data_IF_635116647054
#
_entry.id   IF_635116647054
#
_cell.length_a   1.000
_cell.length_b   1.000
_cell.length_c   1.000
_cell.angle_alpha   90.00
_cell.angle_beta   90.00
_cell.angle_gamma   90.00
#
_symmetry.space_group_name_H-M   'P 1'
#
loop_
_entity.id
_entity.type
_entity.pdbx_description
1 polymer ?
#
# COMPACT_ATOMS: atom_id res chain seq x y z
N UNK A 1 4.90 -10.47 -56.76
CA UNK A 1 4.46 -9.72 -55.77
C UNK A 1 4.89 -9.83 -54.26
N UNK A 2 5.94 -9.18 -54.15
CA UNK A 2 6.29 -10.19 -52.48
C UNK A 2 5.33 -9.04 -51.19
N UNK A 3 4.43 -9.32 -50.35
CA UNK A 3 3.98 -8.89 -49.34
C UNK A 3 5.03 -9.18 -48.05
N UNK A 4 5.23 -8.46 -47.79
CA UNK A 4 6.33 -8.23 -46.59
C UNK A 4 5.50 -8.14 -45.47
N UNK A 5 5.02 -9.28 -44.70
CA UNK A 5 4.07 -8.80 -43.36
C UNK A 5 5.15 -8.60 -42.33
N UNK A 6 5.78 -7.04 -42.01
CA UNK A 6 5.81 -6.98 -40.80
C UNK A 6 5.03 -6.86 -39.62
N UNK A 7 4.67 -7.54 -39.37
CA UNK A 7 3.94 -7.35 -38.09
C UNK A 7 4.23 -6.66 -36.90
N UNK A 8 4.15 -5.52 -36.68
CA UNK A 8 4.86 -5.15 -35.67
C UNK A 8 4.60 -6.23 -34.50
N UNK A 9 6.10 -5.90 -33.80
CA UNK A 9 5.62 -7.43 -32.49
C UNK A 9 5.19 -6.49 -31.67
N UNK A 10 4.10 -6.36 -30.84
CA UNK A 10 3.72 -5.69 -29.87
C UNK A 10 4.86 -5.87 -29.41
N UNK A 11 5.70 -4.22 -28.95
CA UNK A 11 6.95 -4.29 -27.67
C UNK A 11 6.66 -4.56 -26.34
N UNK A 12 6.60 -5.79 -25.98
CA UNK A 12 6.54 -6.60 -24.52
C UNK A 12 7.27 -5.34 -23.76
N UNK A 13 6.11 -4.47 -23.39
CA UNK A 13 6.38 -3.93 -21.77
C UNK A 13 7.23 -4.39 -20.76
N UNK A 14 8.51 -4.70 -20.70
CA UNK A 14 8.58 -5.44 -19.59
C UNK A 14 8.08 -5.27 -18.43
N UNK A 15 7.70 -5.97 -17.79
CA UNK A 15 7.06 -6.20 -16.48
C UNK A 15 7.95 -5.04 -15.29
N UNK A 16 7.69 -4.56 -14.96
CA UNK A 16 8.89 -3.61 -13.83
C UNK A 16 8.84 -4.41 -12.84
N UNK A 17 10.04 -5.04 -12.86
CA UNK A 17 10.16 -5.46 -11.22
C UNK A 17 10.07 -4.43 -10.36
N UNK A 18 9.51 -5.13 -9.33
CA UNK A 18 9.90 -4.68 -7.80
C UNK A 18 11.58 -4.09 -7.50
N UNK A 19 11.57 -3.43 -7.46
CA UNK A 19 13.41 -3.08 -7.27
C UNK A 19 13.49 -3.22 -5.19
N UNK A 20 14.62 -3.13 -4.86
CA UNK A 20 14.45 -3.62 -3.84
C UNK A 20 14.16 -2.19 -3.12
N UNK A 21 13.71 -1.82 -1.81
CA UNK A 21 13.56 -0.89 -1.07
C UNK A 21 14.32 0.09 -1.00
N UNK A 22 14.90 1.71 -0.57
CA UNK A 22 16.09 2.80 -0.85
C UNK A 22 15.49 3.09 0.55
N UNK A 23 16.50 2.24 1.78
CA UNK A 23 16.48 2.46 3.07
C UNK A 23 17.28 3.54 3.70
N UNK A 24 18.09 3.92 2.76
CA UNK A 24 18.92 5.42 3.04
C UNK A 24 18.10 6.48 2.75
N UNK A 25 17.61 6.55 1.26
CA UNK A 25 15.99 7.41 1.55
C UNK A 25 15.26 7.49 2.38
N UNK A 26 14.62 6.32 2.39
CA UNK A 26 13.61 6.54 3.74
C UNK A 26 14.29 6.85 4.84
N UNK A 27 15.43 6.63 5.28
CA UNK A 27 15.85 7.27 6.55
C UNK A 27 15.89 9.22 6.36
N UNK A 28 16.60 9.25 5.18
CA UNK A 28 16.16 10.51 5.04
C UNK A 28 15.05 11.68 5.10
N UNK A 29 14.07 10.68 4.41
CA UNK A 29 12.15 11.13 4.51
C UNK A 29 12.02 11.14 6.18
N UNK A 30 12.16 10.20 6.80
CA UNK A 30 11.93 10.19 8.20
C UNK A 30 12.55 11.09 8.91
N UNK A 31 13.72 11.53 8.74
CA UNK A 31 14.54 12.06 9.68
C UNK A 31 13.65 14.21 9.47
N UNK A 32 13.78 14.10 7.85
CA UNK A 32 12.62 15.64 7.50
C UNK A 32 11.46 15.56 8.12
N UNK A 33 10.69 14.64 8.08
CA UNK A 33 9.38 14.76 8.84
C UNK A 33 9.69 14.94 10.58
N UNK A 34 10.64 13.91 11.48
CA UNK A 34 10.80 14.04 12.45
C UNK A 34 11.30 15.72 12.87
N UNK A 35 12.03 16.38 11.95
CA UNK A 35 12.43 17.95 12.18
C UNK A 35 11.45 18.53 12.21
N UNK A 36 10.63 18.17 11.21
CA UNK A 36 9.66 19.56 11.01
C UNK A 36 8.18 19.06 11.85
N UNK A 37 7.91 18.06 12.63
CA UNK A 37 6.99 17.53 13.47
C UNK A 37 7.64 16.90 14.52
N UNK A 38 8.38 17.33 15.63
CA UNK A 38 9.37 16.53 16.57
C UNK A 38 8.18 16.27 17.90
N UNK A 39 7.12 17.10 17.79
CA UNK A 39 5.89 16.70 18.86
C UNK A 39 5.17 16.00 18.24
N UNK A 40 4.91 15.47 17.05
CA UNK A 40 4.51 14.57 16.29
C UNK A 40 4.66 12.73 16.53
N UNK A 41 5.96 12.84 16.90
CA UNK A 41 6.84 11.67 16.95
C UNK A 41 6.99 10.91 18.45
N UNK A 42 7.27 9.86 18.29
CA UNK A 42 7.94 9.24 19.66
C UNK A 42 8.76 8.99 19.59
N UNK A 43 9.69 8.65 21.12
CA UNK A 43 11.23 8.51 21.19
C UNK A 43 11.37 7.85 20.21
N UNK A 44 10.87 6.39 20.65
CA UNK A 44 10.78 4.99 19.85
C UNK A 44 10.37 4.83 18.70
N UNK A 45 9.38 5.85 18.30
CA UNK A 45 9.04 5.66 16.71
C UNK A 45 9.78 5.17 15.69
N UNK A 46 9.87 4.09 15.17
CA UNK A 46 10.47 3.68 13.72
C UNK A 46 9.77 3.23 12.91
N UNK A 47 9.53 3.82 11.76
CA UNK A 47 8.35 3.70 10.28
C UNK A 47 9.11 2.28 9.97
N UNK A 48 7.88 1.30 9.48
CA UNK A 48 8.09 0.33 8.81
C UNK A 48 8.54 1.21 7.30
N UNK A 49 9.03 0.50 6.29
CA UNK A 49 9.46 0.90 5.23
C UNK A 49 8.79 -0.21 4.16
N UNK A 50 7.59 0.57 3.16
CA UNK A 50 6.93 -1.00 2.49
C UNK A 50 6.30 -0.59 1.39
N UNK A 51 5.57 -1.49 0.41
CA UNK A 51 5.08 -1.05 -0.24
C UNK A 51 3.40 -1.71 -0.19
N UNK A 52 2.57 -0.94 -1.23
CA UNK A 52 1.29 -1.31 -1.67
C UNK A 52 1.34 -2.32 -2.92
N UNK A 53 0.52 -3.10 -2.55
CA UNK A 53 0.52 -4.29 -3.66
C UNK A 53 1.84 -5.41 -3.80
N UNK A 54 1.46 -6.14 -4.47
CA UNK A 54 2.07 -7.60 -4.35
C UNK A 54 3.18 -7.55 -6.21
N UNK A 55 3.23 -6.48 -7.25
CA UNK A 55 4.06 -6.30 -8.05
C UNK A 55 3.41 -5.05 -8.86
N UNK A 56 4.67 -4.48 -9.26
CA UNK A 56 5.10 -2.98 -9.79
C UNK A 56 3.95 -1.83 -10.24
N UNK A 57 3.33 -2.96 -10.80
CA UNK A 57 2.02 -1.59 -11.66
C UNK A 57 0.91 -1.90 -10.24
N UNK A 58 0.52 -2.43 -9.41
CA UNK A 58 -0.33 -2.38 -8.37
C UNK A 58 0.38 -1.63 -7.31
N UNK A 59 1.64 -1.58 -7.15
CA UNK A 59 2.45 -0.78 -6.16
C UNK A 59 2.64 0.96 -6.64
N UNK A 60 2.49 1.12 -7.65
CA UNK A 60 2.23 2.70 -8.47
C UNK A 60 0.68 2.95 -8.17
N UNK A 61 0.07 2.20 -8.82
CA UNK A 61 -1.19 2.65 -9.22
C UNK A 61 -2.46 2.75 -7.67
N UNK A 62 -1.98 2.04 -6.20
CA UNK A 62 -2.58 2.17 -5.08
C UNK A 62 -1.96 3.36 -4.37
N UNK A 63 0.23 3.66 -4.48
CA UNK A 63 0.45 4.64 -4.16
C UNK A 63 -0.27 6.20 -4.87
N UNK A 64 -0.67 5.90 -5.78
CA UNK A 64 -0.94 7.22 -6.77
C UNK A 64 -2.19 7.51 -6.21
N UNK A 65 -3.23 6.47 -5.87
CA UNK A 65 -4.58 6.97 -4.77
C UNK A 65 -4.08 7.52 -3.42
N UNK A 66 -3.30 7.00 -2.93
CA UNK A 66 -2.86 7.54 -1.45
C UNK A 66 -2.25 9.16 -1.81
N UNK A 67 -1.70 9.30 -3.18
CA UNK A 67 -0.96 10.51 -3.49
C UNK A 67 -1.73 11.45 -3.40
N UNK A 68 -2.85 11.06 -4.14
CA UNK A 68 -4.34 11.86 -4.39
C UNK A 68 -5.03 11.98 -3.46
N UNK A 69 -5.36 11.56 -2.11
CA UNK A 69 -5.98 11.78 -1.10
C UNK A 69 -6.83 11.09 -1.08
N UNK A 70 -7.13 9.81 -2.10
CA UNK A 70 -8.75 9.16 -2.52
C UNK A 70 -8.49 7.89 -1.57
N UNK A 71 -7.33 7.31 -1.62
CA UNK A 71 -7.02 5.96 -0.69
C UNK A 71 -6.40 6.45 0.81
N UNK A 72 -7.61 6.15 1.79
CA UNK A 72 -6.97 6.01 3.29
C UNK A 72 -7.05 5.20 3.87
N UNK A 73 -7.24 4.16 3.20
CA UNK A 73 -7.08 2.24 4.14
C UNK A 73 -6.51 1.90 3.32
N UNK A 74 -6.39 0.51 4.22
CA UNK A 74 -5.55 -0.66 3.58
C UNK A 74 -5.99 -1.77 4.17
N UNK A 75 -5.87 -2.62 3.81
CA UNK A 75 -5.64 -4.56 4.40
C UNK A 75 -5.02 -5.45 4.51
N UNK A 76 -4.59 -5.95 5.45
CA UNK A 76 -3.58 -6.96 5.47
C UNK A 76 -3.68 -7.88 5.71
N UNK A 77 -3.19 -9.31 5.93
CA UNK A 77 -3.67 -10.69 6.63
C UNK A 77 -2.47 -10.14 7.27
N UNK A 78 -2.91 -10.49 9.22
CA UNK A 78 -2.04 -10.59 10.31
C UNK A 78 -1.00 -11.79 9.69
N UNK A 79 -0.82 -12.73 8.85
CA UNK A 79 -0.22 -13.96 8.55
C UNK A 79 1.15 -13.26 8.03
N UNK A 80 0.90 -12.15 6.88
CA UNK A 80 2.01 -11.48 6.64
C UNK A 80 2.62 -10.57 7.49
N UNK A 81 2.26 -9.99 8.66
CA UNK A 81 3.26 -9.56 9.86
C UNK A 81 3.94 -10.80 10.08
N UNK A 82 3.39 -11.73 10.93
CA UNK A 82 3.82 -13.02 11.12
C UNK A 82 5.11 -13.73 10.22
N UNK A 83 5.05 -13.92 9.33
CA UNK A 83 6.28 -14.06 8.46
C UNK A 83 7.13 -13.23 7.87
N UNK A 84 6.80 -11.51 8.31
CA UNK A 84 7.98 -10.37 7.73
C UNK A 84 8.85 -10.62 8.80
N UNK A 85 8.09 -11.06 10.76
CA UNK A 85 9.00 -11.02 11.60
C UNK A 85 8.68 -9.55 12.34
N UNK A 86 7.39 -9.24 11.62
CA UNK A 86 7.34 -7.78 12.57
C UNK A 86 6.35 -7.87 13.02
N UNK A 87 5.58 -6.62 13.88
CA UNK A 87 4.61 -6.72 14.90
C UNK A 87 3.50 -6.27 14.26
N UNK A 88 1.79 -6.01 14.35
CA UNK A 88 1.10 -5.61 14.49
C UNK A 88 1.28 -3.61 14.63
N UNK A 89 0.72 -2.77 13.95
CA UNK A 89 0.97 -1.60 13.65
C UNK A 89 0.05 -1.11 14.94
N UNK A 90 0.44 0.30 15.65
CA UNK A 90 -0.56 1.22 16.72
C UNK A 90 -0.85 1.70 15.89
N UNK A 91 -2.03 2.16 16.77
CA UNK A 91 -2.97 3.85 16.46
C UNK A 91 -1.90 4.30 16.73
N UNK A 92 -1.78 5.38 15.62
CA UNK A 92 -1.06 6.73 16.30
C UNK A 92 1.17 5.82 15.32
N UNK A 93 0.79 4.89 14.91
CA UNK A 93 2.55 4.64 14.34
C UNK A 93 2.65 5.27 13.19
N UNK A 94 3.51 5.13 12.32
CA UNK A 94 3.88 5.61 11.56
C UNK A 94 4.58 4.69 10.62
N UNK A 95 4.76 4.87 8.92
CA UNK A 95 4.83 3.78 7.87
C UNK A 95 5.79 4.54 6.55
N UNK A 96 6.77 4.17 6.11
CA UNK A 96 6.92 4.67 4.75
C UNK A 96 6.81 4.34 3.66
N UNK A 97 5.66 4.57 2.67
CA UNK A 97 5.49 3.85 1.44
C UNK A 97 6.51 4.26 0.32
N UNK A 98 6.57 3.43 -0.54
CA UNK A 98 7.54 3.58 -1.38
C UNK A 98 6.95 3.30 -2.63
N UNK A 99 7.19 3.41 -3.90
CA UNK A 99 6.61 3.17 -5.21
C UNK A 99 7.70 1.87 -5.47
N UNK A 100 7.24 1.47 -6.85
CA UNK A 100 8.03 0.58 -7.54
C UNK A 100 9.30 0.43 -7.89
N UNK A 101 9.87 1.34 -7.69
CA UNK A 101 11.41 1.36 -7.83
C UNK A 101 11.90 1.80 -6.32
N UNK A 102 11.55 1.45 -5.44
CA UNK A 102 11.85 1.43 -3.80
C UNK A 102 12.38 2.44 -3.25
N UNK A 103 12.01 3.92 -4.45
CA UNK A 103 12.00 5.35 -3.97
C UNK A 103 10.80 5.69 -2.88
N UNK A 104 11.04 5.90 -1.44
CA UNK A 104 10.20 6.38 -0.59
C UNK A 104 9.69 7.46 -0.87
N UNK A 105 7.66 7.49 -0.68
CA UNK A 105 7.04 8.66 -1.84
C UNK A 105 6.29 9.53 -0.34
N UNK A 106 6.35 8.68 0.52
CA UNK A 106 4.93 9.13 1.61
C UNK A 106 5.14 8.90 2.96
N UNK A 107 4.67 9.13 3.93
CA UNK A 107 4.73 8.87 5.38
C UNK A 107 3.38 8.64 5.36
N UNK A 108 2.80 7.86 6.20
CA UNK A 108 1.56 7.67 6.08
C UNK A 108 1.58 7.46 8.00
N UNK A 109 0.56 7.67 8.75
CA UNK A 109 0.22 7.71 9.76
C UNK A 109 -1.40 6.74 10.29
N UNK A 110 -1.27 5.37 11.08
CA UNK A 110 -2.50 5.00 11.29
C UNK A 110 -3.18 5.75 12.13
N UNK A 111 -4.74 5.75 12.03
CA UNK A 111 -5.74 6.48 12.76
C UNK A 111 -6.42 5.71 13.31
N UNK A 112 -6.57 4.55 12.63
CA UNK A 112 -7.69 3.59 13.41
C UNK A 112 -7.36 1.59 12.30
N UNK A 113 -7.07 0.95 13.76
CA UNK A 113 -7.18 -0.12 13.39
C UNK A 113 -7.82 -1.41 14.09
N UNK A 114 -8.26 -2.14 12.97
CA UNK A 114 -9.56 -3.23 13.33
C UNK A 114 -8.98 -4.27 12.89
N UNK A 115 -9.65 -5.60 13.69
CA UNK A 115 -9.05 -6.90 12.99
C UNK A 115 -10.67 -7.61 13.01
N UNK A 116 -10.74 -8.39 11.86
CA UNK A 116 -11.91 -8.73 11.19
C UNK A 116 -11.51 -9.77 10.67
N UNK A 117 -12.27 -10.72 9.73
CA UNK A 117 -12.32 -11.36 8.37
C UNK A 117 -12.78 -10.49 7.07
N UNK A 118 -12.92 -11.03 6.25
CA UNK A 118 -13.09 -10.61 4.42
C UNK A 118 -14.50 -10.21 4.73
N UNK A 119 -15.39 -10.97 5.42
CA UNK A 119 -16.79 -10.77 5.93
C UNK A 119 -17.05 -9.14 6.58
N UNK A 120 -16.02 -9.00 7.50
CA UNK A 120 -16.56 -7.98 8.23
C UNK A 120 -15.74 -6.25 7.24
N UNK A 121 -15.86 -6.47 6.01
CA UNK A 121 -15.51 -5.22 5.34
C UNK A 121 -16.92 -4.61 4.86
N UNK A 122 -16.73 -3.64 5.21
CA UNK A 122 -18.18 -2.37 4.29
C UNK A 122 -18.21 -2.12 3.22
N UNK A 123 -19.13 -1.38 2.90
CA UNK A 123 -19.05 0.08 2.18
C UNK A 123 -18.07 1.24 2.21
N UNK A 124 -18.03 1.54 3.38
CA UNK A 124 -17.80 2.46 3.70
C UNK A 124 -16.22 2.27 4.02
N UNK A 125 -15.54 1.21 4.23
CA UNK A 125 -13.76 0.92 4.23
C UNK A 125 -13.83 0.55 2.65
N UNK A 126 -14.52 -0.08 2.08
CA UNK A 126 -14.35 -0.32 0.48
C UNK A 126 -14.07 0.95 -0.30
N UNK A 127 -14.99 2.26 0.19
CA UNK A 127 -14.79 3.74 -0.28
C UNK A 127 -13.84 4.37 -0.07
N UNK A 128 -13.30 3.80 1.45
CA UNK A 128 -11.92 4.83 1.92
C UNK A 128 -10.38 4.30 1.57
N UNK A 129 -10.70 2.54 1.14
CA UNK A 129 -9.29 1.87 0.30
C UNK A 129 -9.56 2.69 -1.12
N UNK A 130 -10.41 2.86 -1.75
CA UNK A 130 -10.55 3.46 -2.82
C UNK A 130 -10.16 2.87 -4.66
N UNK A 131 -10.15 1.54 -4.14
CA UNK A 131 -9.03 0.89 -5.11
C UNK A 131 -10.72 0.56 -6.30
N UNK A 132 -10.53 0.25 -7.45
CA UNK A 132 -11.42 0.31 -8.43
C UNK A 132 -12.24 1.36 -8.74
N UNK A 133 -13.58 0.82 -8.64
CA UNK A 133 -14.87 1.72 -8.64
C UNK A 133 -15.64 1.98 -7.07
N UNK A 134 -14.51 1.55 -6.08
CA UNK A 134 -15.31 1.82 -4.90
C UNK A 134 -16.24 1.26 -4.18
N UNK A 135 -16.52 0.37 -5.29
CA UNK A 135 -17.56 -0.78 -4.56
C UNK A 135 -17.33 -1.88 -3.58
N UNK A 136 -17.78 -3.00 -2.62
CA UNK A 136 -17.50 -3.20 -1.53
C UNK A 136 -17.52 -4.72 -2.81
N UNK A 137 -18.38 -4.94 -3.90
CA UNK A 137 -18.22 -5.89 -4.68
C UNK A 137 -17.06 -5.91 -5.60
N UNK A 138 -16.33 -4.77 -6.02
CA UNK A 138 -15.19 -4.60 -6.10
C UNK A 138 -14.06 -5.07 -5.59
N UNK A 139 -14.05 -4.39 -4.20
CA UNK A 139 -13.16 -4.82 -3.01
C UNK A 139 -13.17 -6.29 -2.84
N UNK A 140 -14.37 -6.47 -3.28
CA UNK A 140 -14.30 -8.25 -2.57
C UNK A 140 -13.75 -9.28 -3.25
N UNK A 141 -13.75 -8.79 -4.90
CA UNK A 141 -13.44 -9.38 -5.35
C UNK A 141 -12.00 -9.39 -6.43
N UNK A 142 -11.38 -8.40 -5.84
CA UNK A 142 -9.97 -7.79 -5.77
C UNK A 142 -9.11 -8.30 -4.74
N UNK A 143 -9.44 -8.32 -3.13
CA UNK A 143 -8.90 -8.39 -2.53
C UNK A 143 -8.81 -9.72 -2.15
N UNK A 144 -10.17 -10.70 -2.87
CA UNK A 144 -9.54 -12.07 -3.11
C UNK A 144 -8.41 -12.84 -3.92
N UNK A 145 -8.24 -12.46 -5.43
CA UNK A 145 -7.69 -12.47 -5.99
C UNK A 145 -6.06 -11.76 -5.75
N UNK A 146 -6.00 -11.31 -4.69
CA UNK A 146 -4.88 -10.25 -4.11
C UNK A 146 -4.23 -11.93 -3.04
N UNK A 147 -5.10 -11.74 -1.93
CA UNK A 147 -4.71 -13.05 -0.95
C UNK A 147 -4.60 -14.23 -1.42
N UNK A 148 -5.20 -14.71 -2.40
CA UNK A 148 -5.11 -16.26 -3.32
C UNK A 148 -3.47 -16.04 -3.62
N UNK A 149 -2.81 -15.09 -4.21
CA UNK A 149 -1.51 -14.82 -4.54
C UNK A 149 -0.87 -14.78 -2.99
N UNK A 150 -1.26 -13.99 -2.35
CA UNK A 150 -0.35 -13.83 -0.61
C UNK A 150 -0.20 -14.97 -0.39
N UNK A 151 -1.49 -15.64 -0.03
CA UNK A 151 -1.13 -17.21 0.76
C UNK A 151 -0.30 -18.42 -0.29
N UNK A 152 -0.53 -18.23 -1.56
CA UNK A 152 0.58 -18.71 -2.26
C UNK A 152 2.18 -18.72 -1.71
N UNK A 153 2.23 -17.19 -1.72
CA UNK A 153 3.34 -17.01 -1.43
C UNK A 153 4.08 -17.21 -0.11
N UNK A 154 3.05 -16.62 0.64
CA UNK A 154 3.30 -17.54 2.27
C UNK A 154 3.31 -19.33 2.34
N UNK A 155 2.64 -20.01 1.73
CA UNK A 155 2.37 -21.65 1.59
C UNK A 155 1.24 -21.80 2.41
N UNK A 156 0.04 -20.84 2.37
CA UNK A 156 -1.11 -21.22 3.22
C UNK A 156 -2.02 -21.19 2.54
N UNK A 157 -3.04 -22.03 2.83
CA UNK A 157 -4.41 -22.33 2.25
C UNK A 157 -5.52 -21.03 2.29
N UNK A 158 -5.83 -20.06 0.85
CA UNK A 158 -6.86 -19.26 1.79
C UNK A 158 -8.20 -19.34 2.28
N UNK A 159 -8.69 -19.08 3.13
CA UNK A 159 -9.84 -19.36 3.78
C UNK A 159 -10.54 -17.82 4.46
N UNK A 160 -11.34 -17.96 3.88
CA UNK A 160 -12.97 -16.23 4.23
C UNK A 160 -12.51 -16.05 5.44
N UNK A 161 -11.89 -17.14 6.68
CA UNK A 161 -11.76 -16.82 8.05
C UNK A 161 -10.46 -16.68 8.75
N UNK A 162 -8.95 -16.28 7.48
CA UNK A 162 -8.20 -15.64 7.66
C UNK A 162 -8.02 -14.35 8.23
N UNK A 163 -7.90 -13.82 9.34
CA UNK A 163 -7.54 -12.56 10.03
C UNK A 163 -6.93 -11.26 9.50
N UNK A 164 -7.77 -10.20 9.39
CA UNK A 164 -7.48 -9.25 8.12
C UNK A 164 -6.67 -7.95 9.50
N UNK A 165 -6.36 -7.55 9.43
CA UNK A 165 -6.35 -6.04 9.66
C UNK A 165 -6.53 -4.85 8.66
N UNK A 166 -7.41 -4.23 9.47
CA UNK A 166 -8.22 -3.71 8.54
C UNK A 166 -7.69 -2.15 9.19
N UNK A 167 -6.88 -1.35 8.90
CA UNK A 167 -6.10 0.03 8.89
C UNK A 167 -6.78 1.23 7.80
N UNK A 168 -6.89 2.44 8.62
CA UNK A 168 -7.34 3.75 8.32
C UNK A 168 -6.22 4.36 8.63
N UNK A 169 -5.57 5.40 7.48
CA UNK A 169 -4.84 6.43 7.87
C UNK A 169 -4.77 7.64 7.38
N UNK A 170 -3.76 8.40 7.73
CA UNK A 170 -3.83 9.91 6.93
C UNK A 170 -2.21 10.25 6.47
N UNK A 171 -2.01 10.92 5.62
CA UNK A 171 -0.96 11.11 5.10
C UNK A 171 -0.41 12.44 5.82
N UNK A 172 0.95 11.85 6.27
CA UNK A 172 1.57 12.80 7.29
C UNK A 172 2.70 13.42 6.90
N UNK A 173 3.21 12.85 5.91
CA UNK A 173 4.08 13.41 5.21
C UNK A 173 4.71 13.15 3.45
N UNK A 174 4.69 14.45 2.34
CA UNK A 174 4.59 15.60 2.34
C UNK A 174 3.39 16.23 2.66
N UNK A 175 3.33 16.95 3.30
CA UNK A 175 2.16 17.71 3.33
C UNK A 175 1.47 17.94 2.07
N UNK A 176 0.26 17.26 2.56
CA UNK A 176 -0.48 17.87 0.56
C UNK A 176 -0.78 19.01 0.84
N UNK A 177 0.25 19.76 -0.41
CA UNK A 177 -0.17 20.79 -0.41
C UNK A 177 -2.12 21.01 -0.80
N UNK A 178 -2.61 21.70 -0.18
CA UNK A 178 -4.03 22.32 -0.20
C UNK A 178 -4.03 22.89 -1.72
N UNK A 179 -5.17 22.73 -2.39
CA UNK A 179 -5.40 23.37 -3.86
C UNK A 179 -4.53 24.72 -3.60
N UNK A 180 -3.93 25.30 -4.29
CA UNK A 180 -3.09 26.79 -4.25
C UNK A 180 -4.67 27.49 -4.68
N UNK A 181 -5.41 28.07 -3.82
CA UNK A 181 -6.40 29.04 -3.86
C UNK A 181 -6.06 30.27 -4.77
N UNK A 182 -6.46 30.19 -5.80
CA UNK A 182 -5.48 31.21 -7.08
C UNK A 182 -7.04 32.03 -7.24
#
# INVERSE_FOLDING_TARGET
MMIDEHSPREREVPLHEMSPVDRDAASAMWNDYWRAHPDQVGLDDVPTVERFGDHAELSDALLELVMSGRKRATATLVKEFAADGVPLPRVGSHWIACDASGAPRVILRSTELRLGTIADADEAFAFDEAEDDRSLEAWLVGHRRYWDRVCTALEIEWSDDLEILFERFTVAWPETRGPLVG
#
